data_IF_931218014365
#
_entry.id   IF_931218014365
#
_cell.length_a   1.000
_cell.length_b   1.000
_cell.length_c   1.000
_cell.angle_alpha   90.00
_cell.angle_beta   90.00
_cell.angle_gamma   90.00
#
_symmetry.space_group_name_H-M   'P 1'
#
loop_
_entity.id
_entity.type
_entity.pdbx_description
1 polymer ?
#
# COMPACT_ATOMS: atom_id res chain seq x y z
N UNK A 1 -8.19 -0.81 18.12
CA UNK A 1 -7.43 -1.56 18.81
C UNK A 1 -5.89 -0.84 18.45
N UNK A 2 -5.12 -0.54 19.03
CA UNK A 2 -3.69 -0.23 18.94
C UNK A 2 -2.90 -1.64 19.11
N UNK A 3 -2.34 -1.97 18.30
CA UNK A 3 -1.72 -3.10 17.84
C UNK A 3 -0.44 -3.57 19.28
N UNK A 4 -0.39 -4.57 19.94
CA UNK A 4 0.62 -4.79 20.71
C UNK A 4 2.03 -4.84 20.22
N UNK A 5 3.26 -5.07 21.38
CA UNK A 5 4.16 -4.69 20.39
C UNK A 5 4.27 -6.50 20.56
N UNK A 6 3.80 -7.39 21.16
CA UNK A 6 4.03 -8.99 20.89
C UNK A 6 3.07 -9.09 19.08
N UNK A 7 2.02 -8.72 18.87
CA UNK A 7 1.25 -8.67 17.65
C UNK A 7 2.26 -8.31 16.43
N UNK A 8 3.06 -6.94 16.74
CA UNK A 8 3.68 -6.53 15.76
C UNK A 8 5.21 -7.47 15.28
N UNK A 9 6.04 -8.00 16.72
CA UNK A 9 7.23 -8.71 16.63
C UNK A 9 6.50 -10.37 15.86
N UNK A 10 4.98 -10.68 16.15
CA UNK A 10 5.06 -11.91 15.22
C UNK A 10 4.79 -11.51 13.69
N UNK A 11 4.22 -10.58 13.51
CA UNK A 11 4.12 -10.38 12.35
C UNK A 11 5.77 -9.88 11.50
N UNK A 12 6.30 -9.44 12.10
CA UNK A 12 8.00 -8.82 11.81
C UNK A 12 8.74 -10.21 11.65
N UNK A 13 8.67 -11.50 12.32
CA UNK A 13 9.08 -12.87 12.57
C UNK A 13 8.45 -13.77 11.25
N UNK A 14 7.03 -13.35 10.75
CA UNK A 14 6.61 -13.95 9.66
C UNK A 14 7.59 -13.64 8.60
N UNK A 15 8.28 -12.49 8.06
CA UNK A 15 8.52 -11.73 7.16
C UNK A 15 9.87 -12.26 6.73
N UNK A 16 10.16 -13.22 5.76
CA UNK A 16 11.47 -13.82 5.34
C UNK A 16 12.80 -12.37 4.58
N UNK A 17 13.86 -12.58 5.44
CA UNK A 17 15.00 -11.83 4.91
C UNK A 17 15.54 -12.38 3.74
N UNK A 18 15.95 -12.27 2.38
CA UNK A 18 16.99 -12.48 1.85
C UNK A 18 17.93 -11.59 1.49
N UNK A 19 18.98 -12.46 1.52
CA UNK A 19 20.11 -11.62 1.45
C UNK A 19 21.00 -11.65 0.12
N UNK A 20 21.14 -10.59 -0.42
CA UNK A 20 21.89 -10.55 -1.72
C UNK A 20 20.87 -10.22 -3.18
N UNK A 21 19.58 -9.71 -3.16
CA UNK A 21 18.41 -10.25 -3.55
C UNK A 21 17.80 -8.54 -3.86
N UNK A 22 17.75 -8.36 -5.12
CA UNK A 22 18.09 -9.01 -6.31
C UNK A 22 19.76 -8.34 -6.88
N UNK A 23 20.23 -7.82 -5.67
CA UNK A 23 21.82 -7.77 -6.32
C UNK A 23 22.64 -7.66 -4.62
N UNK A 24 23.96 -7.87 -4.29
CA UNK A 24 24.49 -7.61 -3.54
C UNK A 24 24.63 -6.68 -2.61
N UNK A 25 24.14 -6.70 -1.47
CA UNK A 25 24.07 -5.74 -0.50
C UNK A 25 22.87 -5.45 -0.23
N UNK A 26 21.57 -5.59 -0.65
CA UNK A 26 20.10 -5.66 -0.14
C UNK A 26 19.87 -7.01 0.29
N UNK A 27 18.90 -6.18 1.36
CA UNK A 27 18.29 -7.37 2.25
C UNK A 27 16.64 -7.18 1.73
N UNK A 28 16.52 -8.58 0.85
CA UNK A 28 14.82 -8.02 0.49
C UNK A 28 13.48 -8.81 1.68
N UNK A 29 12.71 -7.76 1.73
CA UNK A 29 11.95 -8.23 2.32
C UNK A 29 10.53 -8.97 1.81
N UNK A 30 10.33 -10.31 1.70
CA UNK A 30 9.78 -11.37 1.35
C UNK A 30 8.87 -11.37 2.14
N UNK A 31 7.73 -10.91 1.52
CA UNK A 31 6.22 -10.63 2.16
C UNK A 31 5.14 -12.30 1.95
N UNK A 32 5.93 -12.82 0.76
CA UNK A 32 5.36 -14.31 0.63
C UNK A 32 4.95 -15.61 1.66
N UNK A 33 6.31 -15.49 2.57
CA UNK A 33 6.01 -16.29 4.06
C UNK A 33 4.69 -16.15 5.22
N UNK A 34 4.78 -14.49 4.85
CA UNK A 34 3.64 -13.70 6.00
C UNK A 34 2.45 -14.67 5.51
N UNK A 35 2.44 -14.22 4.10
CA UNK A 35 1.02 -14.83 2.97
C UNK A 35 1.10 -16.58 3.61
N UNK A 36 1.64 -17.16 3.22
CA UNK A 36 1.56 -18.39 3.49
C UNK A 36 1.34 -18.83 4.80
N UNK A 37 1.74 -18.26 6.56
CA UNK A 37 1.10 -18.12 7.52
C UNK A 37 -0.32 -17.46 7.59
N UNK A 38 -1.09 -18.28 7.46
CA UNK A 38 -2.61 -18.18 7.98
C UNK A 38 -3.04 -16.85 9.15
N UNK A 39 -1.98 -17.13 10.41
CA UNK A 39 -2.63 -16.77 11.62
C UNK A 39 -1.82 -15.07 11.22
N UNK A 40 -0.38 -14.67 10.47
CA UNK A 40 0.13 -13.81 10.30
C UNK A 40 -0.28 -13.08 9.30
N UNK A 41 -0.95 -13.30 8.00
CA UNK A 41 -1.49 -12.72 7.49
C UNK A 41 -3.23 -12.08 7.79
N UNK A 42 -4.00 -13.20 8.44
CA UNK A 42 -5.26 -12.49 9.22
C UNK A 42 -4.97 -11.46 10.21
N UNK A 43 -4.24 -11.73 10.99
CA UNK A 43 -3.69 -10.62 11.89
C UNK A 43 -3.55 -9.44 11.09
N UNK A 44 -2.52 -9.23 10.34
CA UNK A 44 -1.84 -8.10 9.24
C UNK A 44 -3.48 -7.43 8.76
N UNK A 45 -4.29 -7.81 8.54
CA UNK A 45 -5.52 -7.60 7.84
C UNK A 45 -6.35 -6.81 8.97
N UNK A 46 -6.57 -7.60 10.09
CA UNK A 46 -7.18 -7.56 11.04
C UNK A 46 -6.78 -5.98 12.08
N UNK A 47 -5.02 -5.64 12.19
CA UNK A 47 -4.90 -4.32 12.15
C UNK A 47 -4.86 -3.76 11.57
N UNK A 48 -4.76 -3.79 10.12
CA UNK A 48 -5.14 -2.58 9.21
C UNK A 48 -6.70 -2.22 9.57
N UNK A 49 -7.91 -3.46 9.15
CA UNK A 49 -8.92 -2.86 9.22
C UNK A 49 -9.24 -2.14 10.50
N UNK A 50 -8.83 -2.63 12.05
CA UNK A 50 -8.79 -2.03 13.19
C UNK A 50 -8.37 -0.48 13.36
N UNK A 51 -7.61 -0.45 12.43
CA UNK A 51 -6.97 1.17 12.04
C UNK A 51 -7.96 2.22 11.83
N UNK A 52 -8.73 1.54 10.85
CA UNK A 52 -9.36 2.41 9.78
C UNK A 52 -10.82 2.02 9.86
N UNK A 53 -11.56 1.62 10.24
CA UNK A 53 -13.25 1.33 10.92
C UNK A 53 -13.85 2.36 11.33
N UNK A 54 -13.30 3.26 11.78
CA UNK A 54 -14.05 4.61 11.96
C UNK A 54 -13.49 5.56 11.42
N UNK A 55 -12.69 5.68 10.64
CA UNK A 55 -12.21 7.02 9.94
C UNK A 55 -12.95 7.04 8.27
N UNK A 56 -14.01 6.60 8.37
CA UNK A 56 -15.46 6.94 7.14
C UNK A 56 -14.78 6.53 5.71
N UNK A 57 -13.94 5.61 5.63
CA UNK A 57 -13.58 5.56 4.58
C UNK A 57 -14.69 4.80 3.45
N UNK A 58 -14.74 4.73 1.82
CA UNK A 58 -15.39 4.61 1.33
C UNK A 58 -15.15 3.63 0.46
N UNK A 59 -13.66 3.36 0.00
CA UNK A 59 -12.70 2.97 -1.11
C UNK A 59 -11.62 2.50 -0.13
N UNK A 60 -10.94 1.27 -0.72
CA UNK A 60 -9.78 1.11 -0.86
C UNK A 60 -9.07 0.60 -1.76
N UNK A 61 -8.08 1.76 -2.10
CA UNK A 61 -6.98 1.47 -3.48
C UNK A 61 -5.56 0.77 -2.61
N UNK A 62 -5.52 -0.42 -3.82
CA UNK A 62 -4.25 -0.84 -4.19
C UNK A 62 -3.72 -1.32 -5.31
N UNK A 63 -2.26 -1.23 -5.30
CA UNK A 63 -1.41 -1.09 -6.59
C UNK A 63 -1.13 -2.61 -6.65
N UNK A 64 -0.74 -2.21 -8.11
CA UNK A 64 -0.56 -4.08 -8.77
C UNK A 64 1.19 -4.33 -8.39
N UNK A 65 1.53 -5.74 -8.04
CA UNK A 65 0.62 -6.91 -8.47
C UNK A 65 0.01 -6.72 -6.12
N UNK A 66 1.16 -6.84 -5.58
CA UNK A 66 1.46 -6.87 -4.01
C UNK A 66 0.43 -6.65 -3.34
N UNK A 67 0.20 -4.97 -3.89
CA UNK A 67 -0.68 -4.54 -2.97
C UNK A 67 -2.46 -4.86 -2.63
N UNK A 68 -2.63 -5.96 -3.86
CA UNK A 68 -4.05 -6.33 -3.75
C UNK A 68 -3.93 -7.61 -3.08
N UNK A 69 -3.30 -8.18 -2.41
CA UNK A 69 -2.80 -8.82 -1.15
C UNK A 69 -3.40 -8.53 -0.20
N UNK A 70 -2.85 -7.06 0.28
CA UNK A 70 -3.71 -6.43 1.13
C UNK A 70 -4.66 -5.45 0.93
N UNK A 71 -4.68 -5.07 0.21
CA UNK A 71 -5.78 -3.99 0.27
C UNK A 71 -7.20 -4.22 -0.46
N UNK A 72 -6.95 -5.53 -0.96
CA UNK A 72 -8.58 -6.56 -1.61
C UNK A 72 -8.97 -6.50 -0.06
N UNK A 73 -8.24 -7.52 0.81
CA UNK A 73 -8.61 -7.85 2.23
C UNK A 73 -9.43 -6.68 3.42
N UNK A 74 -8.58 -6.10 3.09
CA UNK A 74 -8.86 -4.34 3.72
C UNK A 74 -9.95 -4.16 3.71
N UNK A 75 -10.36 -3.58 2.24
CA UNK A 75 -11.76 -3.25 1.70
C UNK A 75 -12.67 -3.94 2.32
N UNK A 76 -12.66 -5.66 2.19
CA UNK A 76 -13.60 -6.38 2.71
C UNK A 76 -13.96 -6.40 4.24
N UNK A 77 -12.46 -6.57 4.90
CA UNK A 77 -13.13 -6.03 6.40
C UNK A 77 -13.78 -4.34 6.58
N UNK A 78 -13.03 -3.52 5.84
CA UNK A 78 -14.15 -2.29 6.19
C UNK A 78 -15.50 -2.43 5.42
N UNK A 79 -15.87 -3.57 4.63
CA UNK A 79 -17.33 -3.27 3.98
C UNK A 79 -17.17 -2.13 2.62
N UNK A 80 -16.06 -1.87 2.13
CA UNK A 80 -16.08 -0.98 1.19
C UNK A 80 -15.21 -1.55 -0.22
N UNK A 81 -15.78 -0.76 -1.31
CA UNK A 81 -15.55 -0.74 -2.62
C UNK A 81 -14.23 -1.09 -2.48
N UNK A 82 -12.97 -2.16 -3.75
CA UNK A 82 -12.02 -2.27 -3.88
C UNK A 82 -11.82 -1.91 -4.94
N UNK A 83 -10.27 -0.85 -5.18
CA UNK A 83 -10.28 0.09 -6.65
C UNK A 83 -9.07 -0.59 -7.17
N UNK A 84 -8.55 -1.08 -8.15
CA UNK A 84 -7.26 -1.66 -8.64
C UNK A 84 -6.53 -0.48 -9.32
N UNK A 85 -5.55 -0.17 -8.89
CA UNK A 85 -4.73 0.95 -9.84
C UNK A 85 -3.76 -0.13 -10.77
N UNK A 86 -3.49 -0.27 -11.68
CA UNK A 86 -3.09 -1.11 -12.54
C UNK A 86 -1.69 -0.16 -13.41
N UNK A 87 -0.68 -1.25 -13.58
CA UNK A 87 0.34 -1.00 -15.21
C UNK A 87 -0.59 -0.81 -16.36
N UNK A 88 -0.24 0.12 -17.45
CA UNK A 88 -1.13 0.51 -18.54
C UNK A 88 -1.66 -0.55 -19.25
N UNK A 89 -2.81 -0.29 -19.99
CA UNK A 89 -3.47 -1.89 -20.69
C UNK A 89 -4.03 -2.99 -20.08
N UNK A 90 -4.39 -2.76 -18.64
CA UNK A 90 -4.56 -3.94 -17.78
C UNK A 90 -5.96 -3.89 -17.25
N UNK A 91 -6.32 -2.48 -17.36
CA UNK A 91 -7.92 -2.10 -17.40
C UNK A 91 -8.50 -1.89 -18.73
N UNK A 92 -9.82 -2.57 -18.59
CA UNK A 92 -10.48 -2.93 -20.17
C UNK A 92 -11.70 -1.46 -20.00
N UNK A 93 -12.15 -0.92 -18.77
CA UNK A 93 -13.05 0.90 -19.45
C UNK A 93 -11.72 1.78 -19.65
N UNK A 94 -12.46 3.11 -19.62
CA UNK A 94 -11.95 4.08 -19.27
C UNK A 94 -10.70 4.35 -18.10
N UNK A 95 -9.83 4.95 -18.55
CA UNK A 95 -8.51 5.53 -17.50
C UNK A 95 -7.94 6.49 -17.73
N UNK A 96 -7.48 7.12 -16.29
CA UNK A 96 -6.29 8.32 -16.74
C UNK A 96 -5.26 7.79 -16.10
N UNK A 97 -3.63 8.00 -16.54
CA UNK A 97 -3.02 7.67 -16.17
C UNK A 97 -1.85 8.87 -15.63
N UNK A 98 -1.19 8.62 -14.67
CA UNK A 98 0.18 9.14 -14.19
C UNK A 98 1.52 8.50 -14.33
N UNK A 99 2.91 9.37 -14.65
CA UNK A 99 3.68 8.76 -14.74
C UNK A 99 4.16 9.33 -13.48
N UNK A 100 5.60 8.47 -12.92
CA UNK A 100 6.02 8.32 -12.41
C UNK A 100 7.35 7.59 -12.45
N UNK A 101 8.55 8.14 -11.54
CA UNK A 101 10.05 8.17 -11.93
C UNK A 101 10.48 7.05 -11.11
N UNK A 102 11.64 5.80 -11.97
CA UNK A 102 12.42 4.91 -11.37
C UNK A 102 13.68 5.13 -11.20
N UNK A 103 14.70 4.67 -10.71
CA UNK A 103 15.86 4.85 -10.74
C UNK A 103 16.58 4.83 -12.38
N UNK A 104 15.81 3.45 -13.05
CA UNK A 104 16.20 3.89 -14.39
C UNK A 104 15.05 3.60 -15.31
N UNK A 105 14.64 5.19 -15.57
CA UNK A 105 13.26 5.48 -16.72
C UNK A 105 12.28 6.27 -15.36
N UNK A 106 11.04 5.64 -16.30
CA UNK A 106 9.63 6.11 -15.71
C UNK A 106 9.00 4.86 -16.01
N UNK A 107 7.74 4.40 -15.18
CA UNK A 107 6.43 3.76 -15.16
C UNK A 107 5.01 4.76 -15.23
N UNK A 108 4.26 3.85 -15.53
CA UNK A 108 3.36 4.51 -15.40
C UNK A 108 2.30 4.02 -14.53
N UNK A 109 1.06 3.97 -13.80
CA UNK A 109 -0.53 4.19 -13.13
C UNK A 109 -1.73 4.19 -13.60
N UNK A 110 -2.56 3.46 -14.15
CA UNK A 110 -3.62 3.81 -14.62
C UNK A 110 -5.21 3.34 -13.67
N UNK A 111 -5.89 4.32 -13.43
CA UNK A 111 -7.03 3.41 -12.48
C UNK A 111 -8.14 4.05 -13.44
N UNK A 112 -9.63 3.16 -13.29
CA UNK A 112 -10.24 3.40 -14.12
C UNK A 112 -11.30 5.22 -14.16
N UNK A 113 -11.96 5.99 -14.54
CA UNK A 113 -12.21 7.00 -14.20
C UNK A 113 -13.35 7.03 -13.60
N UNK A 114 -14.09 5.96 -13.48
CA UNK A 114 -15.64 5.76 -13.13
C UNK A 114 -15.61 5.04 -11.81
N UNK A 115 -14.27 4.68 -11.32
CA UNK A 115 -14.62 4.16 -9.68
C UNK A 115 -14.06 4.92 -8.61
N UNK A 116 -13.48 5.73 -8.83
CA UNK A 116 -13.56 7.28 -7.75
C UNK A 116 -14.28 7.97 -8.42
N UNK A 117 -15.11 8.90 -7.27
CA UNK A 117 -16.08 10.40 -7.43
C UNK A 117 -15.65 10.78 -6.29
N UNK A 118 -16.02 12.22 -6.56
CA UNK A 118 -15.88 13.26 -6.15
C UNK A 118 -16.98 12.82 -4.66
N UNK A 119 -16.20 13.17 -3.26
CA UNK A 119 -16.51 12.58 -1.70
C UNK A 119 -16.34 11.33 -1.85
N UNK A 120 -15.69 10.54 -2.24
CA UNK A 120 -15.11 9.55 -1.87
C UNK A 120 -13.57 9.29 -1.07
N UNK A 121 -13.77 9.21 0.00
CA UNK A 121 -12.75 9.29 1.44
C UNK A 121 -12.06 7.50 1.24
N UNK A 122 -10.66 7.53 0.44
CA UNK A 122 -9.92 6.87 -0.46
C UNK A 122 -8.88 6.26 0.65
N UNK A 123 -8.93 5.02 1.06
CA UNK A 123 -7.60 4.61 1.61
C UNK A 123 -6.55 4.12 1.01
N UNK A 124 -5.12 4.19 1.14
CA UNK A 124 -4.46 3.53 -0.43
C UNK A 124 -3.59 2.22 0.74
N UNK A 125 -3.54 1.05 0.09
CA UNK A 125 -3.09 -0.05 0.69
C UNK A 125 -1.83 -0.67 0.16
N UNK A 126 -0.80 -0.83 0.37
CA UNK A 126 0.02 -1.67 -0.43
C UNK A 126 1.26 -2.41 0.38
N UNK A 127 1.64 -3.34 0.04
CA UNK A 127 2.41 -4.68 0.58
C UNK A 127 3.79 -3.45 1.55
N UNK A 128 4.59 -3.04 0.83
CA UNK A 128 5.47 -1.89 1.35
C UNK A 128 5.70 -0.57 0.65
N UNK A 129 6.24 -0.06 1.66
CA UNK A 129 6.69 1.66 1.43
C UNK A 129 7.96 1.66 1.14
N UNK A 130 8.75 1.95 0.30
CA UNK A 130 10.30 2.29 -0.23
C UNK A 130 10.44 3.82 -0.48
N UNK A 131 10.37 4.04 -1.50
CA UNK A 131 10.56 5.16 -2.08
C UNK A 131 9.55 6.43 -2.42
N UNK A 132 8.37 5.71 -2.07
CA UNK A 132 7.27 6.17 -2.56
C UNK A 132 6.40 6.30 -3.58
N UNK A 133 7.36 6.21 -4.51
CA UNK A 133 6.67 6.87 -6.44
C UNK A 133 5.53 6.47 -6.53
N UNK A 134 5.30 5.43 -6.30
CA UNK A 134 4.06 4.48 -6.77
C UNK A 134 2.89 5.20 -6.19
N UNK A 135 2.60 5.16 -4.67
CA UNK A 135 2.37 5.93 -4.07
C UNK A 135 1.46 7.40 -3.86
N UNK A 136 2.56 7.95 -4.67
CA UNK A 136 2.21 9.24 -4.86
C UNK A 136 1.83 9.67 -6.65
N UNK A 137 1.83 8.64 -7.08
CA UNK A 137 1.45 8.36 -8.36
C UNK A 137 -0.21 8.50 -8.38
N UNK A 138 -0.27 6.89 -7.51
CA UNK A 138 -1.82 6.42 -7.24
C UNK A 138 -2.36 7.57 -6.26
N UNK A 139 -1.87 8.44 -5.45
CA UNK A 139 -2.53 9.40 -4.57
C UNK A 139 -2.91 10.66 -6.03
N UNK A 140 -1.80 10.60 -6.70
CA UNK A 140 -2.33 12.23 -8.19
C UNK A 140 -3.77 11.60 -8.72
N UNK A 141 -3.46 10.26 -9.20
CA UNK A 141 -4.78 9.81 -9.91
C UNK A 141 -6.33 10.09 -8.69
N UNK A 142 -6.32 9.40 -7.76
CA UNK A 142 -7.65 9.61 -6.66
C UNK A 142 -8.06 11.14 -6.98
N UNK A 143 -7.06 12.16 -6.32
CA UNK A 143 -7.51 13.34 -6.23
C UNK A 143 -7.82 14.16 -7.65
N UNK A 144 -7.20 13.34 -8.45
CA UNK A 144 -7.65 14.02 -10.31
C UNK A 144 -9.06 13.57 -10.48
N UNK A 145 -9.45 12.60 -9.87
CA UNK A 145 -10.88 12.49 -9.78
C UNK A 145 -12.08 12.65 -8.84
N UNK A 146 -11.24 13.53 -8.19
CA UNK A 146 -12.15 14.37 -7.01
C UNK A 146 -12.23 13.45 -5.81
N UNK A 147 -11.23 12.58 -5.47
CA UNK A 147 -11.15 11.58 -4.33
C UNK A 147 -10.62 12.40 -2.98
N UNK A 148 -11.11 12.15 -2.21
CA UNK A 148 -10.10 12.93 -1.17
C UNK A 148 -9.58 11.14 -0.29
N UNK A 149 -7.90 11.68 -0.43
CA UNK A 149 -6.75 11.02 0.02
C UNK A 149 -6.09 11.53 1.45
N UNK A 150 -6.08 10.99 2.66
CA UNK A 150 -5.10 11.20 3.76
C UNK A 150 -4.28 10.52 3.77
N UNK A 151 -4.49 9.20 4.06
CA UNK A 151 -3.93 8.41 4.46
C UNK A 151 -3.26 6.51 3.37
N UNK A 152 -2.21 6.29 4.24
CA UNK A 152 -2.12 5.14 3.25
C UNK A 152 -1.04 4.15 4.10
N UNK A 153 -1.40 3.11 3.77
CA UNK A 153 -1.36 1.43 5.12
C UNK A 153 -0.63 0.59 4.45
N UNK A 154 0.56 0.77 5.39
CA UNK A 154 1.99 -0.89 4.75
C UNK A 154 1.67 -2.15 5.59
N UNK A 155 2.29 -3.07 4.94
CA UNK A 155 2.83 -3.78 5.80
C UNK A 155 4.15 -3.33 6.81
N UNK A 156 5.04 -3.23 5.52
CA UNK A 156 6.38 -3.18 5.80
C UNK A 156 6.71 -1.48 5.38
N UNK A 157 7.90 -0.97 6.20
CA UNK A 157 7.82 0.21 5.76
C UNK A 157 9.56 0.26 5.81
N UNK A 158 10.53 0.31 4.84
CA UNK A 158 11.56 0.82 4.45
C UNK A 158 11.83 2.00 5.12
N UNK A 159 12.22 2.42 6.30
CA UNK A 159 12.35 3.86 6.66
C UNK A 159 13.33 4.20 6.35
N UNK A 160 15.09 3.99 5.68
CA UNK A 160 15.66 4.70 5.60
C UNK A 160 15.62 5.15 4.05
N UNK A 161 14.65 4.86 3.28
CA UNK A 161 14.34 5.25 1.86
C UNK A 161 13.84 6.75 1.59
N UNK A 162 13.31 6.98 2.45
CA UNK A 162 12.73 8.52 2.80
C UNK A 162 10.96 8.31 2.24
N UNK A 163 10.45 7.34 2.13
CA UNK A 163 8.89 7.41 1.28
C UNK A 163 8.10 7.83 2.22
N UNK A 164 8.16 7.68 3.84
CA UNK A 164 6.93 8.50 4.45
C UNK A 164 7.37 10.02 4.36
N UNK A 165 8.33 10.81 4.74
CA UNK A 165 8.77 11.45 4.45
C UNK A 165 8.21 12.58 3.16
N UNK A 166 8.27 11.92 1.87
CA UNK A 166 7.42 11.97 0.81
C UNK A 166 6.20 11.90 0.71
N UNK A 167 5.65 11.39 1.11
CA UNK A 167 4.53 11.10 1.09
C UNK A 167 3.48 12.38 1.98
N UNK A 168 4.08 12.50 3.16
CA UNK A 168 3.89 13.46 4.39
C UNK A 168 3.80 14.99 3.34
N UNK A 169 4.65 15.37 2.65
CA UNK A 169 4.49 16.29 2.15
C UNK A 169 3.45 16.37 0.74
N UNK A 170 2.90 15.44 0.51
CA UNK A 170 1.56 15.28 0.08
C UNK A 170 0.45 15.27 0.93
N UNK A 171 0.54 15.65 2.49
CA UNK A 171 -0.33 15.39 3.12
C UNK A 171 -1.39 14.39 3.27
N UNK A 172 -0.27 13.22 3.09
CA UNK A 172 -0.43 11.32 3.69
C UNK A 172 0.03 11.13 4.99
N UNK A 173 -0.93 10.66 5.81
CA UNK A 173 -0.57 9.98 6.95
C UNK A 173 -0.04 8.32 6.64
N UNK A 174 1.23 8.27 6.87
CA UNK A 174 1.39 7.01 7.05
C UNK A 174 1.66 6.08 7.69
N UNK A 175 0.72 5.04 8.05
CA UNK A 175 0.89 3.71 8.93
C UNK A 175 1.29 2.08 8.53
N UNK A 176 2.39 2.10 8.82
CA UNK A 176 2.90 0.58 8.78
C UNK A 176 3.19 -0.36 10.16
N UNK A 177 2.97 -1.54 9.90
CA UNK A 177 3.12 -2.70 11.11
C UNK A 177 4.33 -3.41 11.23
N UNK A 178 4.94 -3.33 10.28
CA UNK A 178 6.72 -3.37 10.56
C UNK A 178 7.67 -2.84 10.04
N UNK A 179 8.38 -2.04 10.78
CA UNK A 179 9.71 -1.49 10.42
C UNK A 179 10.64 -2.29 10.11
N UNK A 180 11.25 -2.00 9.15
CA UNK A 180 13.00 -2.57 8.61
C UNK A 180 13.87 -1.31 8.48
N UNK A 181 14.93 -1.77 8.73
CA UNK A 181 16.15 -1.21 7.76
C UNK A 181 16.26 -1.44 6.41
N UNK A 182 17.41 -0.28 5.78
CA UNK A 182 17.66 -0.66 4.83
C UNK A 182 17.18 -0.10 3.38
N UNK A 183 17.70 -0.53 2.39
CA UNK A 183 18.12 0.30 1.38
C UNK A 183 17.54 -0.86 0.01
#
# INVERSE_FOLDING_TARGET
MTATAQQLEFLKNSIKSIQDYPKPGILFRDVTSLLEDPKAYALSIELLVSRYKNAGITKVVGTEARGFLFGAPVALGLGVGFVPVRKPRKLPRETIAETYELEYGTDQLEIHVDAIKPGDNVLVVDDLLATGGTIEATVKLIRRLGGKVTDAAFIINLFDLGGEQRLEKQGITCYSLVPFPGH
#
